data_IF_588008785324
#
_entry.id   IF_588008785324
#
_cell.length_a   1.000
_cell.length_b   1.000
_cell.length_c   1.000
_cell.angle_alpha   90.00
_cell.angle_beta   90.00
_cell.angle_gamma   90.00
#
_symmetry.space_group_name_H-M   'P 1'
#
loop_
_entity.id
_entity.type
_entity.pdbx_description
1 polymer ?
#
# COMPACT_ATOMS: atom_id res chain seq x y z
N UNK A 1 -21.25 -16.00 22.17
CA UNK A 1 -22.16 -15.59 23.29
C UNK A 1 -23.24 -15.56 22.13
N UNK A 2 -23.21 -13.99 21.44
CA UNK A 2 -24.18 -13.58 20.70
C UNK A 2 -25.11 -14.79 19.54
N UNK A 3 -24.43 -15.35 18.75
CA UNK A 3 -24.82 -16.08 17.78
C UNK A 3 -25.52 -17.50 18.40
N UNK A 4 -24.92 -17.87 19.24
CA UNK A 4 -26.14 -18.83 20.36
C UNK A 4 -27.05 -18.78 20.75
N UNK A 5 -27.48 -17.33 21.16
CA UNK A 5 -28.30 -16.90 21.75
C UNK A 5 -29.41 -16.70 20.64
N UNK A 6 -29.39 -15.83 19.46
CA UNK A 6 -29.69 -16.13 17.95
C UNK A 6 -30.48 -17.02 17.62
N UNK A 7 -29.50 -18.44 17.43
CA UNK A 7 -29.78 -19.59 16.98
C UNK A 7 -31.22 -20.50 18.18
N UNK A 8 -30.65 -20.32 19.43
CA UNK A 8 -31.93 -20.62 20.16
C UNK A 8 -32.91 -20.14 20.11
N UNK A 9 -33.13 -18.66 19.96
CA UNK A 9 -34.24 -17.67 20.06
C UNK A 9 -35.59 -18.38 18.62
N UNK A 10 -34.31 -18.58 17.61
CA UNK A 10 -34.41 -18.46 15.68
C UNK A 10 -35.23 -19.88 16.13
N UNK A 11 -35.17 -20.97 16.55
CA UNK A 11 -35.31 -22.16 16.98
C UNK A 11 -36.58 -22.36 17.88
N UNK A 12 -36.55 -21.25 19.07
CA UNK A 12 -37.53 -21.50 19.85
C UNK A 12 -39.08 -21.00 19.48
N UNK A 13 -38.99 -19.87 18.73
CA UNK A 13 -39.77 -18.30 18.27
C UNK A 13 -40.37 -18.58 16.62
N UNK A 14 -39.95 -19.17 16.32
CA UNK A 14 -39.89 -19.19 14.67
C UNK A 14 -39.37 -18.01 13.78
N UNK A 15 -38.48 -16.82 14.93
CA UNK A 15 -38.30 -15.66 14.60
C UNK A 15 -37.16 -16.01 13.55
N UNK A 16 -37.42 -15.16 12.33
CA UNK A 16 -35.75 -14.46 11.73
C UNK A 16 -35.27 -13.44 12.18
N UNK A 17 -33.99 -13.36 13.11
CA UNK A 17 -33.45 -12.93 13.73
C UNK A 17 -32.15 -12.00 12.58
N UNK A 18 -31.89 -10.75 12.32
CA UNK A 18 -30.89 -10.68 11.85
C UNK A 18 -29.84 -9.63 12.62
N UNK A 19 -28.77 -9.77 12.97
CA UNK A 19 -27.70 -10.03 13.48
C UNK A 19 -26.71 -9.13 12.01
N UNK A 20 -26.03 -7.70 12.99
CA UNK A 20 -25.24 -6.54 12.09
C UNK A 20 -23.90 -7.85 12.22
N UNK A 21 -23.54 -7.54 10.74
CA UNK A 21 -22.41 -8.25 10.41
C UNK A 21 -21.27 -7.72 11.01
N UNK A 22 -19.97 -8.67 12.07
CA UNK A 22 -19.15 -7.98 12.48
C UNK A 22 -17.89 -7.15 11.65
N UNK A 23 -18.41 -7.21 10.18
CA UNK A 23 -17.83 -5.82 9.05
C UNK A 23 -18.90 -5.12 8.94
N UNK A 24 -19.43 -4.04 9.29
CA UNK A 24 -20.27 -3.32 8.93
C UNK A 24 -19.85 -2.19 7.83
N UNK A 25 -20.83 -3.27 6.55
CA UNK A 25 -20.51 -2.20 5.20
C UNK A 25 -21.57 -0.41 5.28
N UNK A 26 -21.43 0.67 4.93
CA UNK A 26 -22.40 1.39 5.41
C UNK A 26 -23.67 1.67 4.77
N UNK A 27 -24.10 0.54 4.09
CA UNK A 27 -25.50 0.40 3.29
C UNK A 27 -26.03 -0.93 4.11
N UNK A 28 -26.53 -0.86 5.75
CA UNK A 28 -27.20 -2.03 6.45
C UNK A 28 -28.43 -1.35 6.20
N UNK A 29 -30.06 -2.42 6.13
CA UNK A 29 -30.96 -2.00 6.35
C UNK A 29 -31.17 -1.96 7.73
N UNK A 30 -32.10 -1.03 8.45
CA UNK A 30 -32.48 -1.10 9.62
C UNK A 30 -33.76 -2.37 9.93
N UNK A 31 -34.11 -3.30 10.64
CA UNK A 31 -34.95 -4.45 10.92
C UNK A 31 -36.19 -3.62 10.29
N UNK A 32 -37.09 -2.57 10.29
CA UNK A 32 -37.88 -1.84 9.27
C UNK A 32 -37.79 -2.01 7.92
N UNK A 33 -36.75 -1.85 7.85
CA UNK A 33 -36.47 -1.58 5.82
C UNK A 33 -36.06 -3.68 5.40
N UNK A 34 -35.83 -4.55 6.13
CA UNK A 34 -35.32 -5.71 5.88
C UNK A 34 -36.40 -6.53 3.97
N UNK A 35 -37.12 -6.24 4.50
CA UNK A 35 -37.92 -6.32 3.06
C UNK A 35 -37.63 -5.68 1.97
N UNK A 36 -37.04 -4.03 1.86
CA UNK A 36 -36.14 -3.94 0.64
C UNK A 36 -34.48 -3.89 0.61
N UNK A 37 -34.24 -5.48 1.63
CA UNK A 37 -32.80 -5.34 1.30
C UNK A 37 -32.55 -7.06 0.77
N UNK A 38 -31.58 -6.72 0.49
CA UNK A 38 -31.53 -8.65 -0.19
C UNK A 38 -30.09 -9.44 0.33
N UNK A 39 -29.31 -10.62 0.80
CA UNK A 39 -28.75 -11.65 1.03
C UNK A 39 -27.83 -11.49 0.28
N UNK A 40 -26.97 -11.29 0.53
CA UNK A 40 -25.85 -11.32 -0.33
C UNK A 40 -25.25 -13.21 -0.42
N UNK A 41 -25.33 -13.22 -1.82
CA UNK A 41 -25.16 -14.80 -2.75
C UNK A 41 -23.96 -15.53 -1.83
N UNK A 42 -23.10 -14.53 -1.14
CA UNK A 42 -21.89 -15.16 -0.72
C UNK A 42 -21.87 -15.54 1.16
N UNK A 43 -22.27 -14.83 1.10
CA UNK A 43 -22.09 -14.63 2.69
C UNK A 43 -23.33 -14.63 3.45
N UNK A 44 -24.04 -14.41 3.15
CA UNK A 44 -25.99 -14.62 3.54
C UNK A 44 -26.45 -13.09 3.91
N UNK A 45 -25.04 -12.08 4.32
CA UNK A 45 -25.41 -10.71 4.59
C UNK A 45 -26.71 -9.82 4.08
N UNK A 46 -27.71 -9.09 4.51
CA UNK A 46 -28.54 -8.47 4.28
C UNK A 46 -28.23 -6.79 3.78
N UNK A 47 -27.98 -7.01 2.89
CA UNK A 47 -27.49 -5.31 2.31
C UNK A 47 -28.50 -4.22 1.46
N UNK A 48 -28.96 -3.57 1.07
CA UNK A 48 -29.28 -2.69 -0.17
C UNK A 48 -29.17 -3.11 -1.41
N UNK A 49 -29.49 -3.48 -2.21
CA UNK A 49 -29.21 -3.20 -3.32
C UNK A 49 -28.25 -2.28 -4.00
N UNK A 50 -26.95 -2.40 -4.13
CA UNK A 50 -26.34 -0.89 -4.76
C UNK A 50 -26.80 -0.80 -6.10
N UNK A 51 -26.80 1.05 -5.86
CA UNK A 51 -26.97 1.87 -7.38
C UNK A 51 -25.89 1.74 -8.36
N UNK A 52 -24.71 1.41 -7.85
CA UNK A 52 -23.42 1.80 -8.47
C UNK A 52 -23.36 0.32 -9.91
N UNK A 53 -23.12 0.89 -10.34
CA UNK A 53 -23.31 0.23 -12.01
C UNK A 53 -21.70 -1.11 -12.18
N UNK A 54 -20.91 -0.71 -11.04
CA UNK A 54 -19.57 -1.32 -10.94
C UNK A 54 -19.88 -2.54 -9.75
N UNK A 55 -20.81 -2.61 -9.03
CA UNK A 55 -20.95 -3.78 -8.18
C UNK A 55 -21.94 -4.36 -8.52
N UNK A 56 -22.09 -5.90 -8.77
CA UNK A 56 -23.31 -6.85 -8.90
C UNK A 56 -24.22 -6.19 -7.51
N UNK A 57 -25.67 -6.45 -8.30
CA UNK A 57 -26.79 -6.72 -6.91
C UNK A 57 -26.84 -7.00 -6.26
N UNK A 58 -26.72 -9.00 -6.17
CA UNK A 58 -26.49 -10.23 -5.81
C UNK A 58 -25.56 -10.40 -4.36
N UNK A 59 -24.35 -9.40 -4.53
CA UNK A 59 -23.23 -9.50 -4.11
C UNK A 59 -22.73 -8.17 -2.73
N UNK A 60 -22.53 -8.36 -1.82
CA UNK A 60 -22.47 -7.20 -0.90
C UNK A 60 -20.70 -6.47 -1.12
N UNK A 61 -20.33 -5.49 -0.99
CA UNK A 61 -19.04 -4.86 -1.40
C UNK A 61 -17.78 -5.92 -1.17
N UNK A 62 -18.16 -6.15 0.25
CA UNK A 62 -16.42 -6.68 0.82
C UNK A 62 -16.60 -8.33 0.20
N UNK A 63 -17.73 -9.06 -0.16
CA UNK A 63 -17.43 -10.12 -0.49
C UNK A 63 -17.22 -10.06 -2.26
N UNK A 64 -17.67 -8.96 -2.76
CA UNK A 64 -17.06 -8.82 -4.37
C UNK A 64 -15.54 -8.17 -4.34
N UNK A 65 -15.29 -7.30 -3.73
CA UNK A 65 -13.79 -7.64 -3.13
C UNK A 65 -12.55 -8.47 -2.87
N UNK A 66 -13.57 -9.64 -2.51
CA UNK A 66 -12.61 -10.79 -2.25
C UNK A 66 -12.43 -11.74 -3.69
N UNK A 67 -13.89 -11.61 -3.96
CA UNK A 67 -13.94 -12.20 -5.31
C UNK A 67 -12.34 -11.59 -6.65
N UNK A 68 -12.93 -10.42 -6.53
CA UNK A 68 -11.89 -9.71 -7.24
C UNK A 68 -10.62 -10.03 -6.82
N UNK A 69 -10.42 -9.57 -5.84
CA UNK A 69 -8.41 -10.17 -5.06
C UNK A 69 -8.30 -11.70 -6.01
N UNK A 70 -9.02 -12.08 -5.30
CA UNK A 70 -9.15 -13.94 -5.65
C UNK A 70 -8.54 -14.01 -7.41
N UNK A 71 -9.72 -13.71 -7.84
CA UNK A 71 -9.59 -13.18 -9.30
C UNK A 71 -8.06 -12.89 -9.82
N UNK A 72 -7.72 -12.04 -9.49
CA UNK A 72 -6.31 -11.55 -9.42
C UNK A 72 -5.15 -12.26 -9.52
N UNK A 73 -5.25 -12.69 -8.47
CA UNK A 73 -4.61 -13.75 -7.99
C UNK A 73 -4.37 -15.38 -8.64
N UNK A 74 -5.60 -15.70 -9.75
CA UNK A 74 -5.53 -16.87 -9.64
C UNK A 74 -5.03 -16.65 -11.28
N UNK A 75 -5.28 -15.40 -11.92
CA UNK A 75 -5.15 -15.02 -13.17
C UNK A 75 -3.82 -14.40 -13.58
N UNK A 76 -2.71 -14.14 -12.07
CA UNK A 76 -1.56 -13.65 -12.68
C UNK A 76 -1.51 -12.18 -12.67
N UNK A 77 -2.86 -11.20 -12.70
CA UNK A 77 -2.69 -10.15 -12.89
C UNK A 77 -1.08 -9.28 -12.87
N UNK A 78 -1.03 -8.68 -13.42
CA UNK A 78 0.15 -7.27 -13.27
C UNK A 78 0.00 -6.57 -11.62
N UNK A 79 0.58 -6.87 -11.05
CA UNK A 79 1.13 -6.19 -10.00
C UNK A 79 2.55 -5.27 -9.42
N UNK A 80 2.77 -5.09 -10.62
CA UNK A 80 4.26 -4.42 -11.06
C UNK A 80 4.45 -3.22 -10.87
N UNK A 81 3.39 -2.14 -10.88
CA UNK A 81 3.16 -0.89 -10.56
C UNK A 81 3.89 -0.29 -8.95
N UNK A 82 4.34 0.63 -9.00
CA UNK A 82 4.62 1.59 -7.43
C UNK A 82 6.14 0.89 -7.17
N UNK A 83 6.46 2.42 -6.49
CA UNK A 83 8.09 2.49 -6.24
C UNK A 83 8.16 2.68 -4.59
N UNK A 84 8.60 1.64 -4.01
CA UNK A 84 9.11 1.86 -2.53
C UNK A 84 10.89 2.51 -2.77
N UNK A 85 11.19 3.75 -2.15
CA UNK A 85 12.26 4.34 -1.34
C UNK A 85 12.96 3.99 0.02
N UNK A 86 14.06 3.85 0.36
CA UNK A 86 14.60 3.44 1.84
C UNK A 86 16.01 4.28 1.93
N UNK A 87 16.07 4.96 3.52
CA UNK A 87 17.50 5.02 3.44
C UNK A 87 17.69 3.61 3.92
N UNK A 88 19.46 3.90 3.35
CA UNK A 88 19.80 2.01 3.84
C UNK A 88 20.99 2.94 4.98
N UNK A 89 21.60 2.07 5.64
CA UNK A 89 22.82 2.45 6.37
C UNK A 89 23.08 1.06 7.01
N UNK A 90 24.62 0.34 7.04
CA UNK A 90 25.01 -0.56 7.85
C UNK A 90 23.99 -2.02 7.99
N UNK A 91 23.45 -2.22 7.35
CA UNK A 91 22.01 -3.17 6.89
C UNK A 91 20.67 -2.72 7.42
N UNK A 92 20.85 -1.92 8.17
CA UNK A 92 19.30 -0.59 8.80
C UNK A 92 18.78 -0.39 7.41
N UNK A 93 17.32 -0.77 6.84
CA UNK A 93 16.78 -0.25 6.18
C UNK A 93 15.66 0.40 6.64
N UNK A 94 15.40 1.92 6.83
CA UNK A 94 14.50 2.73 7.12
C UNK A 94 13.44 3.11 5.69
N UNK A 95 12.53 3.12 6.37
CA UNK A 95 11.22 3.51 4.76
C UNK A 95 10.87 5.08 4.61
N UNK A 96 11.03 5.84 3.64
CA UNK A 96 11.06 6.97 3.23
C UNK A 96 9.09 7.09 2.58
N UNK A 97 9.02 6.06 2.20
CA UNK A 97 7.79 5.92 1.42
C UNK A 97 7.74 4.94 0.33
N UNK A 98 5.93 5.02 -0.23
CA UNK A 98 5.76 4.18 -1.36
C UNK A 98 4.79 5.28 -2.15
N UNK A 99 4.67 5.04 -3.66
CA UNK A 99 4.47 5.77 -4.42
C UNK A 99 3.97 5.13 -5.72
N UNK A 100 2.71 5.41 -6.00
CA UNK A 100 2.29 4.36 -7.38
C UNK A 100 3.25 4.38 -8.71
N UNK A 101 4.06 5.53 -8.83
CA UNK A 101 4.98 6.10 -9.95
C UNK A 101 5.96 6.71 -9.41
N UNK A 102 7.37 6.51 -9.82
CA UNK A 102 8.13 6.97 -9.80
C UNK A 102 8.54 9.01 -9.38
N UNK A 103 7.77 9.54 -10.53
CA UNK A 103 7.56 10.91 -10.65
C UNK A 103 6.97 11.70 -9.40
N UNK A 104 6.14 10.77 -8.59
CA UNK A 104 5.63 11.28 -7.30
C UNK A 104 6.05 11.66 -6.39
N UNK A 105 7.94 11.34 -6.64
CA UNK A 105 8.87 11.34 -5.32
C UNK A 105 9.44 12.74 -5.38
N UNK A 106 9.31 13.51 -4.54
CA UNK A 106 10.09 14.95 -4.40
C UNK A 106 11.58 15.09 -5.54
N UNK A 107 12.50 13.77 -5.15
CA UNK A 107 13.56 13.22 -5.55
C UNK A 107 13.91 13.09 -7.13
N UNK A 108 12.28 12.58 -7.93
CA UNK A 108 13.18 11.97 -9.28
C UNK A 108 12.99 12.92 -10.09
N UNK A 109 12.22 14.14 -10.27
CA UNK A 109 13.37 15.19 -11.07
C UNK A 109 14.86 15.01 -11.32
N UNK A 110 15.18 15.10 -10.19
CA UNK A 110 17.01 15.16 -10.14
C UNK A 110 17.57 13.71 -10.10
N UNK A 111 16.76 12.86 -10.23
CA UNK A 111 18.00 11.09 -10.60
C UNK A 111 18.24 11.31 -12.36
N UNK A 112 18.89 10.72 -12.60
CA UNK A 112 19.90 10.38 -13.57
C UNK A 112 18.92 9.62 -14.29
N UNK A 113 18.06 9.88 -15.40
CA UNK A 113 16.98 8.82 -16.32
C UNK A 113 17.70 7.59 -16.79
N UNK A 114 19.28 7.26 -16.87
CA UNK A 114 20.53 6.85 -17.06
C UNK A 114 19.79 5.54 -16.05
N UNK A 115 19.85 5.82 -15.11
CA UNK A 115 19.80 4.78 -13.87
C UNK A 115 18.33 4.24 -13.63
N UNK A 116 17.42 4.87 -14.32
CA UNK A 116 15.74 4.15 -14.09
C UNK A 116 15.94 2.86 -15.42
N UNK A 117 16.60 3.35 -16.07
CA UNK A 117 16.98 2.06 -17.33
C UNK A 117 17.72 0.57 -16.99
N UNK A 118 16.21 0.33 -15.95
CA UNK A 118 16.81 -1.31 -16.01
C UNK A 118 16.62 -2.44 -16.57
N UNK A 119 16.62 -3.81 -15.59
CA UNK A 119 16.85 -5.03 -16.66
C UNK A 119 15.32 -4.87 -17.09
N UNK A 120 15.44 -6.18 -18.01
CA UNK A 120 14.23 -6.67 -18.53
C UNK A 120 13.55 -7.32 -17.61
N UNK A 121 12.00 -7.28 -17.70
CA UNK A 121 11.45 -7.96 -16.60
C UNK A 121 11.35 -9.35 -17.05
N UNK A 122 11.04 -10.25 -15.79
CA UNK A 122 10.97 -9.64 -14.65
C UNK A 122 11.58 -9.73 -13.53
N UNK A 123 12.22 -8.93 -12.73
CA UNK A 123 13.71 -8.77 -12.28
C UNK A 123 12.88 -7.38 -10.93
N UNK A 124 13.24 -7.45 -9.81
CA UNK A 124 13.56 -6.13 -9.40
C UNK A 124 14.29 -5.57 -9.48
N UNK A 125 14.47 -4.24 -10.43
CA UNK A 125 15.23 -3.28 -10.52
C UNK A 125 15.88 -2.44 -9.28
N UNK A 126 16.54 -2.20 -8.83
CA UNK A 126 17.44 -1.62 -7.31
C UNK A 126 18.18 -0.31 -8.07
N UNK A 127 17.67 0.34 -7.51
CA UNK A 127 18.43 1.59 -8.03
C UNK A 127 19.13 2.42 -6.87
N UNK A 128 20.74 2.58 -6.72
CA UNK A 128 21.25 2.97 -5.45
C UNK A 128 22.05 4.41 -5.38
N UNK A 129 21.35 5.09 -4.50
CA UNK A 129 22.02 6.38 -4.49
C UNK A 129 23.07 6.78 -4.09
N UNK A 130 24.19 6.62 -3.99
CA UNK A 130 25.32 7.02 -3.31
C UNK A 130 25.49 8.77 -2.77
N UNK A 131 26.27 9.02 -1.64
CA UNK A 131 26.68 10.31 -0.85
C UNK A 131 26.49 11.32 -2.25
N UNK A 132 27.74 11.36 -2.80
CA UNK A 132 27.61 12.47 -4.46
C UNK A 132 26.29 12.63 -4.76
N UNK A 133 25.77 11.88 -5.59
CA UNK A 133 24.18 11.92 -5.88
C UNK A 133 23.41 12.45 -4.85
N UNK A 134 23.52 11.99 -3.59
CA UNK A 134 22.70 12.50 -2.40
C UNK A 134 23.01 14.20 -2.41
N UNK A 135 24.36 14.90 -2.49
CA UNK A 135 24.38 15.72 -2.34
C UNK A 135 23.83 16.73 -3.00
N UNK A 136 23.97 16.29 -4.97
CA UNK A 136 23.94 16.95 -5.99
C UNK A 136 21.96 17.08 -5.50
N UNK A 137 21.35 16.43 -5.71
CA UNK A 137 20.06 16.08 -4.85
C UNK A 137 19.39 17.32 -4.22
N UNK A 138 19.89 16.98 -2.75
CA UNK A 138 20.10 18.37 -1.64
C UNK A 138 19.87 19.19 -2.14
N UNK A 139 20.85 20.22 -2.89
CA UNK A 139 21.24 21.09 -3.50
C UNK A 139 20.07 21.43 -4.41
N UNK A 140 19.09 20.84 -5.41
CA UNK A 140 18.53 20.84 -6.32
C UNK A 140 17.46 21.33 -5.59
N UNK A 141 17.22 20.57 -4.93
CA UNK A 141 15.74 20.29 -3.48
C UNK A 141 15.57 21.81 -2.89
N UNK A 142 17.09 22.10 -2.15
CA UNK A 142 16.95 23.32 -1.46
C UNK A 142 16.74 24.29 -2.75
N UNK A 143 17.19 24.28 -3.78
CA UNK A 143 16.73 25.50 -5.28
C UNK A 143 15.60 25.36 -5.24
N UNK A 144 14.94 24.09 -5.61
CA UNK A 144 13.46 24.32 -5.82
C UNK A 144 13.11 24.52 -4.74
N UNK A 145 12.78 24.27 -2.98
CA UNK A 145 12.33 25.11 -2.27
C UNK A 145 12.24 26.05 -2.41
N UNK A 146 13.83 26.73 -2.66
CA UNK A 146 13.86 28.52 -2.02
C UNK A 146 12.99 29.32 -3.27
N UNK A 147 12.72 28.32 -4.73
CA UNK A 147 11.93 29.10 -5.41
C UNK A 147 10.38 29.42 -5.86
N UNK A 148 10.10 28.21 -4.57
CA UNK A 148 8.81 28.38 -4.51
C UNK A 148 8.42 29.13 -2.79
N UNK A 149 9.63 29.14 -2.13
CA UNK A 149 9.42 29.76 -0.80
C UNK A 149 9.30 31.57 -1.62
N UNK A 150 10.05 31.75 -2.00
CA UNK A 150 10.12 33.00 -2.88
C UNK A 150 8.86 33.58 -3.59
N UNK A 151 8.10 32.80 -3.52
CA UNK A 151 6.58 33.03 -4.21
C UNK A 151 5.05 32.96 -2.80
N UNK A 152 6.08 32.30 -1.82
CA UNK A 152 4.91 32.27 -0.49
C UNK A 152 4.06 32.99 -0.28
N UNK A 153 3.18 32.25 -0.33
CA UNK A 153 1.57 34.00 0.29
C UNK A 153 1.23 32.62 1.56
N UNK A 154 0.55 33.21 2.70
CA UNK A 154 -0.25 32.46 3.86
C UNK A 154 -1.71 32.46 2.90
N UNK A 155 -1.59 31.13 3.53
CA UNK A 155 -3.34 30.65 3.09
C UNK A 155 -4.36 31.82 3.63
N UNK A 156 -5.28 31.84 2.77
CA UNK A 156 -6.34 32.26 3.30
C UNK A 156 -7.39 31.92 4.51
N UNK A 157 -7.64 32.18 5.30
CA UNK A 157 -8.68 31.83 6.59
C UNK A 157 -9.78 31.62 6.93
N UNK A 158 -10.89 31.01 6.12
CA UNK A 158 -11.71 31.28 6.82
C UNK A 158 -12.52 31.22 7.95
N UNK A 159 -12.98 32.10 8.75
CA UNK A 159 -13.18 31.54 10.29
C UNK A 159 -14.43 30.18 10.23
N UNK A 160 -15.57 30.06 9.05
CA UNK A 160 -16.34 29.11 9.39
C UNK A 160 -15.92 27.74 8.95
N UNK A 161 -14.50 27.51 8.02
CA UNK A 161 -14.34 26.32 8.34
C UNK A 161 -12.85 25.91 8.74
N UNK A 162 -12.85 26.69 9.94
CA UNK A 162 -11.19 26.52 11.17
C UNK A 162 -10.98 25.02 11.06
N UNK A 163 -11.98 24.17 11.89
CA UNK A 163 -11.99 22.74 11.88
C UNK A 163 -11.72 21.93 10.55
N UNK A 164 -11.92 22.70 9.63
CA UNK A 164 -11.87 21.60 8.13
C UNK A 164 -10.06 21.91 7.31
N UNK A 165 -9.68 23.24 8.35
CA UNK A 165 -8.23 22.80 7.14
C UNK A 165 -6.86 22.01 8.56
N UNK A 166 -6.31 21.79 7.40
CA UNK A 166 -5.08 20.88 7.88
C UNK A 166 -3.89 21.85 7.69
N UNK A 167 -3.26 22.85 8.99
CA UNK A 167 -2.03 23.19 8.76
C UNK A 167 -0.76 22.32 9.53
N UNK A 168 0.43 22.72 8.54
CA UNK A 168 1.92 22.30 9.31
C UNK A 168 2.65 23.47 9.64
N UNK A 169 3.60 23.85 10.12
CA UNK A 169 4.65 24.19 10.51
C UNK A 169 5.83 23.68 10.26
N UNK A 170 6.76 24.65 9.52
CA UNK A 170 8.33 24.01 8.29
C UNK A 170 8.98 25.20 8.87
N UNK A 171 10.44 24.81 9.84
CA UNK A 171 11.14 25.98 9.65
C UNK A 171 12.59 25.55 8.59
N UNK A 172 12.66 26.38 7.82
CA UNK A 172 13.63 26.52 6.50
C UNK A 172 14.67 27.67 6.64
N UNK A 173 16.05 27.95 6.82
CA UNK A 173 17.20 29.08 7.38
C UNK A 173 16.60 30.03 8.38
N UNK A 174 15.88 29.71 9.63
CA UNK A 174 15.59 30.27 10.65
C UNK A 174 14.00 30.90 10.59
N UNK A 175 13.25 31.06 9.39
CA UNK A 175 12.23 31.38 9.17
C UNK A 175 10.98 29.93 9.17
N UNK A 176 10.01 30.42 10.01
CA UNK A 176 8.65 28.90 10.06
C UNK A 176 7.72 29.80 9.02
N UNK A 177 7.41 28.60 8.45
CA UNK A 177 6.27 29.12 7.63
C UNK A 177 5.01 27.90 8.01
N UNK A 178 3.99 28.28 7.39
CA UNK A 178 2.55 28.14 7.79
C UNK A 178 1.56 27.60 6.66
N UNK A 179 1.97 25.90 6.52
CA UNK A 179 1.55 25.10 5.25
C UNK A 179 -0.15 24.60 5.19
N UNK A 180 -1.07 25.09 4.66
CA UNK A 180 -2.25 24.51 4.39
C UNK A 180 -2.15 23.28 3.92
N UNK A 181 -2.52 22.22 4.02
CA UNK A 181 -2.43 20.70 2.92
C UNK A 181 -3.43 20.65 2.14
N UNK A 182 -4.66 20.93 2.71
CA UNK A 182 -5.90 19.97 2.17
C UNK A 182 -6.11 20.60 0.98
N UNK A 183 -6.37 22.15 0.77
CA UNK A 183 -6.83 23.13 0.02
C UNK A 183 -5.74 23.50 -1.30
N UNK A 184 -4.76 23.40 -0.29
CA UNK A 184 -3.60 24.58 -1.15
C UNK A 184 -2.44 23.95 -1.92
N UNK A 185 -2.74 23.45 -3.13
CA UNK A 185 -1.68 22.85 -3.91
C UNK A 185 -0.62 23.37 -3.93
N UNK A 186 -0.08 24.76 -3.61
CA UNK A 186 1.45 24.78 -3.62
C UNK A 186 1.85 25.07 -2.38
N UNK A 187 1.39 24.74 -1.22
CA UNK A 187 1.27 24.63 0.01
C UNK A 187 1.94 22.82 0.21
N UNK A 188 1.36 21.76 -0.29
CA UNK A 188 1.27 20.48 -0.63
C UNK A 188 3.23 20.55 -1.60
N UNK A 189 3.33 21.29 -2.49
CA UNK A 189 4.24 21.60 -3.02
C UNK A 189 5.95 21.35 -2.68
N UNK A 190 5.32 22.54 -1.60
CA UNK A 190 6.46 23.23 -0.88
C UNK A 190 6.65 21.95 0.35
N UNK A 191 5.75 21.16 0.92
CA UNK A 191 5.33 20.46 2.06
C UNK A 191 6.45 19.01 1.26
N UNK A 192 6.39 18.83 0.20
CA UNK A 192 6.96 17.28 -0.55
C UNK A 192 8.55 17.62 -0.67
N UNK A 193 8.47 18.86 -1.15
CA UNK A 193 10.12 19.42 -1.55
C UNK A 193 10.81 19.57 0.04
N UNK A 194 10.18 20.46 0.64
CA UNK A 194 10.74 20.07 2.00
C UNK A 194 11.28 18.80 2.91
N UNK A 195 10.22 17.56 2.84
CA UNK A 195 10.33 16.26 3.16
C UNK A 195 11.50 16.14 2.14
N UNK A 196 11.40 16.19 1.24
CA UNK A 196 12.58 15.36 0.08
C UNK A 196 13.78 15.99 0.53
N UNK A 197 13.70 16.98 1.29
CA UNK A 197 15.19 18.06 1.43
C UNK A 197 15.99 17.33 2.93
N UNK A 198 14.80 17.59 3.38
CA UNK A 198 15.22 17.16 4.86
C UNK A 198 15.35 15.63 4.75
N UNK A 199 15.00 14.61 4.56
CA UNK A 199 14.80 13.02 4.46
C UNK A 199 16.51 13.14 3.90
N UNK A 200 16.81 13.88 2.79
CA UNK A 200 18.24 13.58 2.17
C UNK A 200 19.34 14.24 3.08
N UNK A 201 19.00 15.18 3.85
CA UNK A 201 19.62 16.21 4.26
C UNK A 201 20.21 15.27 5.57
N UNK A 202 19.43 14.32 6.05
CA UNK A 202 19.36 13.21 7.64
C UNK A 202 20.06 12.55 6.58
N UNK A 203 20.02 11.39 5.66
CA UNK A 203 20.51 10.53 5.29
C UNK A 203 21.96 11.03 4.81
N UNK A 204 22.43 12.16 4.56
CA UNK A 204 23.68 12.60 4.58
C UNK A 204 24.03 12.83 5.40
N UNK A 205 23.53 13.76 6.12
CA UNK A 205 24.77 13.42 7.91
C UNK A 205 25.31 12.12 8.21
N UNK A 206 24.05 10.97 8.05
CA UNK A 206 24.34 9.61 8.80
C UNK A 206 25.39 8.83 8.41
N UNK A 207 25.60 9.27 6.66
CA UNK A 207 26.52 8.62 5.49
C UNK A 207 25.70 7.69 5.21
N UNK A 208 23.87 7.31 5.09
CA UNK A 208 23.44 6.84 4.42
C UNK A 208 23.24 6.98 2.95
N UNK A 209 22.48 5.91 2.69
CA UNK A 209 22.64 6.20 0.71
C UNK A 209 20.96 5.21 0.47
N UNK A 210 20.04 5.81 -0.61
CA UNK A 210 19.44 5.69 -0.77
C UNK A 210 19.00 4.13 -1.77
N UNK A 211 17.96 3.79 -1.48
CA UNK A 211 18.12 2.33 -2.58
C UNK A 211 16.03 2.45 -3.01
N UNK A 212 16.31 2.24 -4.00
CA UNK A 212 15.05 2.38 -4.76
C UNK A 212 14.18 0.93 -5.41
N UNK A 213 13.62 1.12 -4.68
CA UNK A 213 13.23 -1.01 -5.25
C UNK A 213 11.57 -0.58 -6.40
N UNK A 214 11.89 -1.01 -7.52
CA UNK A 214 11.07 -1.25 -8.60
C UNK A 214 10.48 -2.43 -8.79
N UNK A 215 9.22 -2.71 -8.27
CA UNK A 215 8.33 -4.02 -8.63
C UNK A 215 7.97 -4.85 -10.22
N UNK A 216 9.05 -4.22 -10.90
CA UNK A 216 8.90 -5.00 -12.44
C UNK A 216 8.78 -6.48 -12.29
N UNK A 217 7.64 -6.88 -13.19
CA UNK A 217 7.45 -8.35 -12.96
C UNK A 217 6.65 -8.95 -12.41
N UNK A 218 6.26 -8.49 -11.28
CA UNK A 218 5.70 -9.02 -10.12
C UNK A 218 3.89 -8.96 -10.32
N UNK A 219 3.31 -10.13 -10.12
CA UNK A 219 2.21 -10.24 -10.39
C UNK A 219 1.04 -10.13 -8.61
N UNK A 220 -0.33 -10.21 -9.06
CA UNK A 220 -0.92 -10.16 -7.64
C UNK A 220 -0.89 -11.33 -6.84
N UNK A 221 -0.25 -12.96 -7.73
CA UNK A 221 0.19 -13.90 -6.98
C UNK A 221 1.38 -13.70 -6.08
N UNK A 222 1.94 -13.18 -6.84
CA UNK A 222 3.41 -13.33 -6.03
C UNK A 222 3.22 -12.00 -5.04
N UNK A 223 3.11 -10.89 -4.80
CA UNK A 223 2.46 -9.89 -3.87
C UNK A 223 1.98 -10.60 -2.51
N UNK A 224 0.93 -11.56 -2.92
CA UNK A 224 0.25 -12.36 -2.24
C UNK A 224 1.00 -12.97 -1.51
N UNK A 225 1.55 -13.93 -2.13
CA UNK A 225 2.35 -15.31 -1.05
C UNK A 225 3.76 -14.69 -0.39
N UNK A 226 4.31 -13.25 -0.70
CA UNK A 226 5.13 -11.75 -0.06
C UNK A 226 4.77 -11.19 1.09
N UNK A 227 3.76 -11.21 1.11
CA UNK A 227 3.03 -10.50 2.42
C UNK A 227 2.44 -11.42 3.25
N UNK A 228 2.21 -12.54 2.98
CA UNK A 228 1.83 -14.21 3.53
C UNK A 228 3.31 -14.32 4.24
N UNK A 229 4.33 -14.35 3.64
CA UNK A 229 5.65 -14.92 4.24
C UNK A 229 6.55 -13.53 5.24
N UNK A 230 5.74 -12.20 4.75
CA UNK A 230 6.08 -10.84 5.70
C UNK A 230 5.28 -10.62 6.95
N UNK A 231 4.28 -11.20 6.83
CA UNK A 231 2.78 -10.68 8.02
C UNK A 231 2.36 -11.55 9.12
N UNK A 232 2.37 -11.31 10.45
CA UNK A 232 2.42 -9.89 11.12
C UNK A 232 4.12 -10.01 11.24
N UNK A 233 4.36 -11.10 11.53
CA UNK A 233 6.30 -11.01 11.82
C UNK A 233 6.68 -11.83 10.80
N UNK A 234 8.01 -11.59 10.09
CA UNK A 234 8.75 -12.44 9.15
C UNK A 234 8.69 -13.48 10.02
N UNK A 235 8.73 -15.10 9.29
CA UNK A 235 8.54 -16.02 9.65
C UNK A 235 8.96 -17.23 8.23
N UNK A 236 10.08 -18.50 8.65
CA UNK A 236 9.87 -19.14 7.64
C UNK A 236 8.35 -19.97 7.41
N UNK A 237 8.23 -20.51 6.43
CA UNK A 237 6.84 -21.47 6.13
C UNK A 237 7.59 -22.31 5.46
N UNK A 238 6.85 -23.18 5.40
CA UNK A 238 6.48 -24.43 4.84
C UNK A 238 5.66 -24.43 3.36
N UNK A 239 6.17 -25.14 2.06
CA UNK A 239 5.54 -25.49 1.13
C UNK A 239 4.54 -25.73 1.63
N UNK A 240 3.93 -26.93 2.23
CA UNK A 240 2.85 -27.57 2.92
C UNK A 240 1.31 -26.44 3.28
N UNK A 241 1.83 -25.54 4.02
CA UNK A 241 1.38 -24.72 4.70
C UNK A 241 1.00 -23.21 3.78
N UNK A 242 2.19 -23.04 2.58
CA UNK A 242 1.28 -22.39 1.34
C UNK A 242 0.40 -22.83 0.68
N UNK A 243 0.51 -24.29 0.19
CA UNK A 243 -0.51 -25.05 -0.35
C UNK A 243 -1.56 -25.23 0.56
N UNK A 244 -1.99 -25.06 1.80
CA UNK A 244 -2.77 -25.25 2.58
C UNK A 244 -3.57 -23.66 2.76
N UNK A 245 -2.80 -22.83 2.81
CA UNK A 245 -3.56 -21.87 2.64
C UNK A 245 -4.03 -20.72 1.54
N UNK A 246 -3.36 -21.51 0.60
CA UNK A 246 -4.43 -21.15 -0.91
C UNK A 246 -5.34 -22.40 -1.37
N UNK A 247 -5.39 -23.26 -0.49
CA UNK A 247 -6.59 -24.19 -0.90
C UNK A 247 -7.45 -23.73 -1.71
N UNK A 248 -7.88 -24.29 -2.54
CA UNK A 248 -8.96 -23.85 -3.70
C UNK A 248 -9.30 -22.29 -4.24
N UNK A 249 -7.88 -21.70 -4.20
CA UNK A 249 -7.72 -20.99 -4.96
C UNK A 249 -6.79 -20.87 -6.06
N UNK A 250 -5.36 -21.57 -4.97
CA UNK A 250 -4.19 -22.04 -6.45
C UNK A 250 -3.68 -23.09 -6.35
N UNK A 251 -3.96 -23.95 -6.85
CA UNK A 251 -2.88 -25.10 -7.32
C UNK A 251 -1.37 -25.95 -6.95
N UNK A 252 -1.00 -26.58 -6.47
CA UNK A 252 0.24 -26.63 -5.79
C UNK A 252 1.56 -26.57 -7.34
N UNK A 253 1.23 -26.93 -8.16
CA UNK A 253 2.16 -26.52 -9.53
C UNK A 253 2.15 -24.92 -9.09
N UNK A 254 1.13 -24.49 -9.33
CA UNK A 254 0.82 -22.87 -9.16
C UNK A 254 1.84 -22.26 -8.41
N UNK A 255 1.79 -22.74 -7.11
CA UNK A 255 2.52 -22.17 -6.20
C UNK A 255 3.99 -22.45 -6.32
N UNK A 256 4.32 -23.36 -6.85
CA UNK A 256 5.33 -24.05 -6.81
C UNK A 256 5.95 -23.19 -8.15
N UNK A 257 5.33 -22.89 -9.27
CA UNK A 257 5.79 -22.06 -10.15
C UNK A 257 6.39 -20.65 -9.28
N UNK A 258 5.24 -19.95 -8.98
CA UNK A 258 5.51 -18.82 -8.13
C UNK A 258 6.84 -18.40 -7.00
N UNK A 259 6.73 -19.79 -6.48
CA UNK A 259 7.78 -20.25 -5.75
C UNK A 259 9.07 -19.76 -6.10
N UNK A 260 9.30 -20.39 -7.37
CA UNK A 260 10.42 -20.50 -8.40
C UNK A 260 11.04 -19.08 -9.37
N UNK A 261 10.09 -18.35 -9.62
CA UNK A 261 10.07 -16.98 -9.94
C UNK A 261 10.18 -15.79 -9.09
N UNK A 262 9.63 -16.10 -7.64
CA UNK A 262 10.46 -15.66 -7.01
C UNK A 262 11.59 -15.44 -6.23
N UNK A 263 12.01 -16.66 -6.31
CA UNK A 263 13.35 -16.97 -5.92
C UNK A 263 14.14 -16.38 -7.12
N UNK A 264 14.35 -16.79 -8.36
CA UNK A 264 15.07 -16.44 -9.51
C UNK A 264 15.04 -14.65 -9.03
N UNK A 265 14.18 -13.95 -8.98
CA UNK A 265 14.04 -12.48 -8.10
C UNK A 265 14.89 -12.14 -6.81
N UNK A 266 15.50 -13.40 -6.20
CA UNK A 266 15.59 -13.46 -5.65
C UNK A 266 14.96 -12.00 -3.75
N UNK A 267 13.46 -12.56 -4.48
CA UNK A 267 12.32 -12.14 -3.35
C UNK A 267 12.30 -13.08 -1.94
N UNK A 268 12.71 -14.46 -2.60
CA UNK A 268 12.92 -15.45 -1.33
C UNK A 268 13.87 -16.18 -1.39
N UNK A 269 14.09 -16.88 -0.48
CA UNK A 269 15.21 -18.46 -0.37
C UNK A 269 14.25 -19.31 -0.43
N UNK A 270 14.29 -20.76 -0.88
CA UNK A 270 13.68 -21.95 -0.47
C UNK A 270 14.94 -22.75 -0.38
N UNK A 271 14.89 -23.14 1.12
CA UNK A 271 15.75 -24.42 1.68
C UNK A 271 14.93 -25.62 1.73
N UNK A 272 15.24 -26.61 0.79
CA UNK A 272 14.22 -28.18 1.11
C UNK A 272 13.02 -27.76 0.83
N UNK A 273 12.15 -27.99 2.08
CA UNK A 273 10.53 -27.20 2.22
C UNK A 273 10.34 -25.96 2.85
N UNK A 274 11.42 -25.25 3.25
CA UNK A 274 11.28 -24.01 3.91
C UNK A 274 11.36 -22.91 3.04
N UNK A 275 10.47 -22.15 3.06
CA UNK A 275 10.69 -21.09 2.21
C UNK A 275 10.61 -19.39 3.04
N UNK A 276 11.86 -18.91 2.65
CA UNK A 276 11.85 -17.73 3.56
C UNK A 276 12.37 -16.23 2.74
N UNK A 277 11.29 -15.31 3.29
CA UNK A 277 11.63 -14.04 2.66
C UNK A 277 12.70 -13.49 2.65
N UNK A 278 13.21 -12.70 1.42
CA UNK A 278 14.60 -12.07 1.50
C UNK A 278 14.42 -10.43 1.84
N UNK A 279 15.12 -10.13 2.09
CA UNK A 279 15.28 -8.61 2.44
C UNK A 279 14.67 -8.05 1.31
N UNK A 280 14.65 -8.04 0.24
CA UNK A 280 14.75 -7.26 -1.05
C UNK A 280 12.79 -7.98 -1.35
N UNK A 281 12.48 -9.06 -0.89
CA UNK A 281 11.09 -9.46 -0.82
C UNK A 281 10.51 -8.59 -0.06
N UNK A 282 11.10 -7.92 1.32
CA UNK A 282 10.44 -7.12 2.11
C UNK A 282 10.31 -5.88 1.59
N UNK A 283 11.30 -5.50 0.92
CA UNK A 283 11.42 -3.86 0.55
C UNK A 283 10.25 -3.62 -0.29
N UNK A 284 9.87 -4.83 -0.81
CA UNK A 284 8.82 -4.69 -2.20
C UNK A 284 6.91 -4.68 -1.92
N UNK A 285 7.19 -5.66 -0.31
CA UNK A 285 5.33 -5.54 -0.34
C UNK A 285 5.28 -4.42 0.85
#
# INVERSE_FOLDING_TARGET
MVKTFVQQTQAKYGLTLYLPSEEPDLDWPRWTEREQARACDDCGKLGFPTDSPYLPKHICYTCHLKREQKAHIQHEQPCDDGVNLYVYNNGVYRSVGYVSQFDSFAIAPYVDPSLLLGAAPPTIHVITLEHNALVEIQAHLAEALEKKLACYKPAEKESRKSHSYHFEHMAYQGVTYELELKWHERHREIRILFDGWDTTRGAIADGSIYKIYFKRGISYRDDSLLRHLNYPIPSPKTIDQLVQHYSGILSQEEISSALAKLEAMHCLEVVGRDVTITQTGRNIV
#
